data_IF_588999287518
#
_entry.id   IF_588999287518
#
_cell.length_a   1.000
_cell.length_b   1.000
_cell.length_c   1.000
_cell.angle_alpha   90.00
_cell.angle_beta   90.00
_cell.angle_gamma   90.00
#
_symmetry.space_group_name_H-M   'P 1'
#
loop_
_entity.id
_entity.type
_entity.pdbx_description
1 polymer ?
#
# COMPACT_ATOMS: atom_id res chain seq x y z
N UNK A 1 20.19 -7.68 31.29
CA UNK A 1 20.57 -7.82 29.99
C UNK A 1 19.56 -8.19 29.13
N UNK A 2 18.87 -9.25 29.12
CA UNK A 2 17.82 -10.24 28.09
C UNK A 2 17.11 -9.05 28.03
N UNK A 3 16.08 -8.76 29.43
CA UNK A 3 15.21 -7.73 29.51
C UNK A 3 14.97 -6.73 28.38
N UNK A 4 16.19 -5.72 28.47
CA UNK A 4 16.32 -5.05 27.93
C UNK A 4 16.25 -4.76 25.98
N UNK A 5 17.05 -5.74 25.67
CA UNK A 5 16.85 -6.05 24.31
C UNK A 5 15.26 -6.57 23.84
N UNK A 6 14.22 -7.49 24.68
CA UNK A 6 12.88 -7.35 23.87
C UNK A 6 12.18 -6.23 24.06
N UNK A 7 12.48 -5.06 24.28
CA UNK A 7 11.98 -3.69 24.01
C UNK A 7 12.13 -2.63 23.65
N UNK A 8 13.62 -2.81 24.01
CA UNK A 8 14.60 -1.97 23.08
C UNK A 8 14.17 -1.63 21.79
N UNK A 9 13.43 -2.43 20.60
CA UNK A 9 13.13 -2.41 19.46
C UNK A 9 11.87 -1.12 19.42
N UNK A 10 10.88 -1.43 19.79
CA UNK A 10 9.60 -0.66 20.22
C UNK A 10 9.76 0.94 19.96
N UNK A 11 10.64 1.32 20.99
CA UNK A 11 10.74 2.88 20.74
C UNK A 11 11.77 3.39 19.00
N UNK A 12 12.46 3.00 18.95
CA UNK A 12 12.93 3.70 18.03
C UNK A 12 12.10 3.02 16.60
N UNK A 13 11.79 2.07 16.34
CA UNK A 13 10.82 1.67 15.69
C UNK A 13 9.17 2.86 15.16
N UNK A 14 8.54 2.35 16.64
CA UNK A 14 7.59 3.76 16.86
C UNK A 14 8.09 5.51 16.31
N UNK A 15 9.07 5.63 16.64
CA UNK A 15 9.73 6.93 16.52
C UNK A 15 10.09 7.39 15.12
N UNK A 16 10.77 6.42 14.26
CA UNK A 16 10.87 5.61 12.72
C UNK A 16 8.97 6.10 12.31
N UNK A 17 8.42 5.42 12.32
CA UNK A 17 6.84 5.23 11.98
C UNK A 17 6.49 6.41 11.96
N UNK A 18 6.52 7.41 13.36
CA UNK A 18 5.99 8.51 13.34
C UNK A 18 6.46 10.15 12.62
N UNK A 19 8.09 9.82 12.82
CA UNK A 19 8.93 11.00 11.64
C UNK A 19 7.88 10.66 10.38
N UNK A 20 8.30 8.95 10.02
CA UNK A 20 7.89 9.21 8.67
C UNK A 20 6.78 9.41 8.17
N UNK A 21 5.81 9.52 8.82
CA UNK A 21 4.02 9.76 8.47
C UNK A 21 4.05 11.58 8.80
N UNK A 22 4.75 12.33 9.54
CA UNK A 22 4.99 13.82 10.06
C UNK A 22 5.10 14.13 8.38
N UNK A 23 6.15 13.83 8.28
CA UNK A 23 7.39 13.83 6.66
C UNK A 23 5.94 13.79 5.84
N UNK A 24 5.21 12.79 5.44
CA UNK A 24 4.61 11.94 4.44
C UNK A 24 3.44 13.42 4.61
N UNK A 25 2.56 13.89 5.87
CA UNK A 25 1.58 14.95 5.66
C UNK A 25 2.46 15.87 5.60
N UNK A 26 3.45 16.47 5.55
CA UNK A 26 3.87 17.85 5.27
C UNK A 26 4.49 17.71 3.52
N UNK A 27 4.25 16.75 2.96
CA UNK A 27 4.39 16.21 1.47
C UNK A 27 3.38 16.16 0.88
N UNK A 28 2.23 15.48 1.48
CA UNK A 28 1.06 15.66 1.15
C UNK A 28 0.34 16.82 1.14
N UNK A 29 0.37 17.84 2.34
CA UNK A 29 -0.52 19.15 2.17
C UNK A 29 0.85 19.70 1.03
N UNK A 30 1.64 19.85 0.56
CA UNK A 30 2.63 20.22 -0.54
C UNK A 30 2.06 20.07 -1.40
N UNK A 31 2.00 18.85 -2.24
CA UNK A 31 1.49 17.97 -3.07
C UNK A 31 -0.16 18.19 -3.51
N UNK A 32 -0.79 18.55 -2.34
CA UNK A 32 -2.24 18.91 -2.53
C UNK A 32 -2.25 20.12 -3.00
N UNK A 33 -1.56 21.36 -2.43
CA UNK A 33 -1.55 22.49 -2.75
C UNK A 33 -1.22 22.97 -4.26
N UNK A 34 -0.22 22.43 -4.99
CA UNK A 34 0.66 22.40 -6.05
C UNK A 34 -0.42 21.80 -7.02
N UNK A 35 -1.78 20.44 -6.52
CA UNK A 35 -2.74 20.03 -7.27
C UNK A 35 -3.77 20.67 -7.25
N UNK A 36 -4.11 21.99 -6.95
CA UNK A 36 -5.15 22.83 -6.84
C UNK A 36 -5.31 23.84 -7.49
N UNK A 37 -3.94 24.17 -8.30
CA UNK A 37 -3.15 25.04 -9.50
C UNK A 37 -4.10 24.40 -10.82
N UNK A 38 -5.06 24.88 -11.25
CA UNK A 38 -5.65 24.50 -13.07
C UNK A 38 -4.65 24.60 -13.48
N UNK A 39 -3.89 24.09 -14.06
CA UNK A 39 -2.51 24.38 -15.68
C UNK A 39 -3.63 23.67 -16.83
N UNK A 40 -4.69 23.26 -16.76
CA UNK A 40 -5.92 22.59 -17.70
C UNK A 40 -6.72 22.03 -17.12
N UNK A 41 -8.32 23.03 -17.71
CA UNK A 41 -9.62 22.47 -17.03
C UNK A 41 -9.71 20.95 -17.34
N UNK A 42 -9.16 19.98 -18.09
CA UNK A 42 -9.43 18.73 -17.92
C UNK A 42 -9.12 17.49 -17.26
N UNK A 43 -10.02 16.35 -16.74
CA UNK A 43 -10.06 15.77 -15.41
C UNK A 43 -10.17 16.15 -14.31
N UNK A 44 -11.24 17.13 -14.39
CA UNK A 44 -11.01 17.73 -12.65
C UNK A 44 -12.01 16.64 -11.40
N UNK A 45 -12.53 15.78 -12.26
CA UNK A 45 -13.33 14.87 -11.79
C UNK A 45 -12.03 13.63 -10.57
N UNK A 46 -11.36 13.17 -11.73
CA UNK A 46 -10.22 11.96 -11.25
C UNK A 46 -9.84 12.88 -10.67
N UNK A 47 -8.86 14.15 -10.87
CA UNK A 47 -8.39 14.29 -10.07
C UNK A 47 -8.74 15.06 -8.48
N UNK A 48 -10.07 15.14 -8.43
CA UNK A 48 -10.53 15.71 -7.59
C UNK A 48 -10.73 14.41 -6.39
N UNK A 49 -11.06 13.03 -6.87
CA UNK A 49 -10.92 11.80 -6.35
C UNK A 49 -9.92 11.48 -5.81
N UNK A 50 -8.71 11.22 -6.79
CA UNK A 50 -7.29 11.05 -6.66
C UNK A 50 -6.71 11.62 -5.29
N UNK A 51 -7.26 12.96 -5.39
CA UNK A 51 -6.65 13.76 -3.77
C UNK A 51 -7.25 13.43 -2.50
N UNK A 52 -8.83 13.27 -2.77
CA UNK A 52 -9.66 12.77 -1.62
C UNK A 52 -8.93 12.06 -1.06
N UNK A 53 -8.76 10.72 -1.99
CA UNK A 53 -8.13 9.18 -1.78
C UNK A 53 -6.91 9.23 -1.12
N UNK A 54 -6.24 10.11 -1.52
CA UNK A 54 -4.76 10.44 -1.12
C UNK A 54 -4.58 10.90 0.50
N UNK A 55 -5.48 11.74 0.43
CA UNK A 55 -5.42 12.88 1.71
C UNK A 55 -5.81 11.50 2.90
N UNK A 56 -7.29 11.24 2.45
CA UNK A 56 -7.63 10.04 3.60
C UNK A 56 -6.73 9.35 3.99
N UNK A 57 -6.38 8.50 3.29
CA UNK A 57 -5.14 7.54 3.79
C UNK A 57 -4.10 8.06 4.20
N UNK A 58 -3.14 9.20 3.83
CA UNK A 58 -2.39 10.02 4.79
C UNK A 58 -2.70 10.20 5.96
N UNK A 59 -3.50 10.92 5.99
CA UNK A 59 -4.11 11.29 7.63
C UNK A 59 -4.59 10.22 8.20
N UNK A 60 -5.22 8.84 8.00
CA UNK A 60 -5.54 7.53 8.94
C UNK A 60 -3.84 7.16 9.09
N UNK A 61 -2.89 7.18 8.53
CA UNK A 61 -1.61 6.56 8.46
C UNK A 61 -1.15 7.25 9.42
N UNK A 62 -1.18 8.65 9.20
CA UNK A 62 -0.73 9.31 10.36
C UNK A 62 -0.76 9.13 11.61
N UNK A 63 -2.33 9.54 12.13
CA UNK A 63 -3.42 8.94 12.79
C UNK A 63 -3.14 7.75 13.76
N UNK A 64 -3.08 6.48 13.18
CA UNK A 64 -2.72 5.47 13.21
C UNK A 64 -1.14 4.88 13.68
N UNK A 65 -0.34 5.95 13.38
CA UNK A 65 1.42 5.73 13.33
C UNK A 65 1.37 6.38 14.85
N UNK A 66 0.91 7.38 15.20
CA UNK A 66 0.67 7.91 16.38
C UNK A 66 -0.02 6.58 17.82
N UNK A 67 -0.92 6.57 16.82
CA UNK A 67 -2.08 5.97 17.89
C UNK A 67 -1.61 4.22 18.34
N UNK A 68 -0.34 3.75 17.75
CA UNK A 68 -0.43 2.28 17.46
C UNK A 68 -0.43 1.73 19.20
N UNK A 69 -0.22 2.62 20.18
CA UNK A 69 -0.32 1.91 21.51
C UNK A 69 -1.64 2.12 22.27
N UNK A 70 -2.34 3.44 22.09
CA UNK A 70 -4.01 3.16 22.41
C UNK A 70 -5.07 3.60 21.27
N UNK A 71 -5.46 2.45 20.77
CA UNK A 71 -6.07 2.35 19.80
C UNK A 71 -7.90 2.16 20.41
N UNK A 72 -9.08 3.27 20.55
CA UNK A 72 -9.96 2.63 20.90
C UNK A 72 -10.59 2.03 19.60
N UNK A 73 -11.18 0.96 20.26
CA UNK A 73 -12.24 0.04 18.69
C UNK A 73 -13.13 0.90 17.82
N UNK A 74 -13.40 1.96 18.40
CA UNK A 74 -14.25 3.03 18.09
C UNK A 74 -13.32 3.54 16.06
N UNK A 75 -12.36 3.28 16.17
CA UNK A 75 -11.87 3.94 15.15
C UNK A 75 -11.26 2.96 14.14
N UNK A 76 -12.53 1.73 13.76
CA UNK A 76 -12.57 0.87 12.51
C UNK A 76 -12.80 1.65 11.16
N UNK A 77 -13.78 3.24 11.17
CA UNK A 77 -13.96 3.76 10.09
C UNK A 77 -13.13 4.49 9.70
N UNK A 78 -12.13 4.79 10.24
CA UNK A 78 -10.81 5.29 9.33
C UNK A 78 -9.74 4.58 9.08
N UNK A 79 -10.07 3.24 9.30
CA UNK A 79 -9.56 2.06 8.68
C UNK A 79 -10.32 1.88 7.22
N UNK A 80 -11.25 1.58 7.60
CA UNK A 80 -11.74 1.23 6.38
C UNK A 80 -12.05 2.31 5.36
N UNK A 81 -11.80 3.70 5.48
CA UNK A 81 -11.68 4.87 4.60
C UNK A 81 -10.53 4.68 3.74
N UNK A 82 -9.64 4.39 4.59
CA UNK A 82 -8.14 4.36 4.82
C UNK A 82 -7.85 2.98 3.15
N UNK A 83 -8.15 1.74 3.77
CA UNK A 83 -7.94 0.81 3.31
C UNK A 83 -9.02 0.81 1.73
N UNK A 84 -9.95 1.42 1.42
CA UNK A 84 -10.75 1.78 -0.01
C UNK A 84 -10.26 2.92 -0.28
N UNK A 85 -9.62 4.28 0.16
CA UNK A 85 -9.20 5.49 -0.64
C UNK A 85 -7.78 4.40 -1.62
N UNK A 86 -7.10 3.44 -0.86
CA UNK A 86 -6.00 2.70 -1.26
C UNK A 86 -6.31 2.22 -2.30
N UNK A 87 -6.87 0.93 -2.02
CA UNK A 87 -7.55 0.41 -3.38
C UNK A 87 -8.16 1.22 -4.27
N UNK A 88 -8.80 2.24 -3.94
CA UNK A 88 -9.35 3.08 -5.23
C UNK A 88 -8.08 3.74 -5.97
N UNK A 89 -7.13 4.41 -5.33
CA UNK A 89 -6.08 4.75 -5.84
C UNK A 89 -5.54 4.11 -6.87
N UNK A 90 -5.36 3.07 -6.61
CA UNK A 90 -4.76 1.88 -7.59
C UNK A 90 -5.75 1.71 -8.79
N UNK A 91 -6.83 1.64 -8.15
CA UNK A 91 -8.04 1.40 -9.17
C UNK A 91 -8.34 2.58 -10.67
N UNK A 92 -8.56 3.28 -9.70
CA UNK A 92 -8.65 4.87 -10.73
C UNK A 92 -7.61 5.11 -11.58
N UNK A 93 -6.20 4.98 -11.31
CA UNK A 93 -5.47 5.08 -11.92
C UNK A 93 -4.75 4.53 -13.02
N UNK A 94 -5.13 2.91 -12.82
CA UNK A 94 -5.59 2.01 -13.69
C UNK A 94 -6.44 2.26 -14.64
N UNK A 95 -7.72 2.53 -14.61
CA UNK A 95 -8.48 2.65 -15.33
C UNK A 95 -8.44 4.10 -16.29
N UNK A 96 -7.70 5.15 -15.63
CA UNK A 96 -7.56 6.42 -16.56
C UNK A 96 -6.24 6.18 -16.99
N UNK A 97 -5.58 5.41 -17.15
CA UNK A 97 -4.37 4.94 -18.00
C UNK A 97 -4.55 4.05 -19.13
N UNK A 98 -5.76 3.39 -18.88
CA UNK A 98 -6.56 2.77 -20.68
C UNK A 98 -7.14 3.81 -21.14
N UNK A 99 -7.64 5.35 -20.59
CA UNK A 99 -8.33 5.51 -21.60
C UNK A 99 -6.86 7.11 -21.71
N UNK A 100 -6.15 6.99 -21.31
CA UNK A 100 -4.96 8.34 -21.96
C UNK A 100 -4.09 7.67 -22.88
N UNK A 101 -3.99 6.12 -22.48
CA UNK A 101 -3.02 5.44 -23.63
C UNK A 101 -3.98 4.23 -23.93
N UNK A 102 -5.01 4.22 -24.77
CA UNK A 102 -6.00 2.94 -25.24
C UNK A 102 -5.30 1.93 -26.41
N UNK A 103 -5.41 0.56 -25.82
CA UNK A 103 -4.54 -0.59 -26.60
C UNK A 103 -4.58 0.02 -27.94
N UNK A 104 -3.93 -0.59 -28.97
CA UNK A 104 -4.01 -0.52 -30.31
C UNK A 104 -4.64 -1.11 -30.73
N UNK A 105 -5.99 -0.89 -31.41
CA UNK A 105 -7.19 -1.71 -31.73
C UNK A 105 -6.94 -2.79 -32.47
N UNK A 106 -6.38 -3.56 -31.91
CA UNK A 106 -6.53 -5.01 -32.55
C UNK A 106 -8.41 -5.86 -32.80
N UNK A 107 -9.02 -5.64 -33.82
CA UNK A 107 -10.10 -5.98 -34.23
C UNK A 107 -10.42 -7.18 -34.00
N UNK A 108 -9.70 -7.73 -32.85
CA UNK A 108 -10.19 -9.27 -32.94
C UNK A 108 -9.73 -8.94 -31.42
N UNK A 109 -10.46 -7.94 -30.52
CA UNK A 109 -10.65 -7.95 -28.71
C UNK A 109 -11.28 -9.36 -28.21
N UNK A 110 -10.48 -9.95 -27.91
CA UNK A 110 -10.93 -11.45 -27.18
C UNK A 110 -12.05 -11.21 -25.97
N UNK A 111 -12.81 -12.00 -25.46
CA UNK A 111 -13.76 -11.54 -24.45
C UNK A 111 -12.11 -10.96 -23.16
N UNK A 112 -11.42 -12.05 -22.71
CA UNK A 112 -10.67 -12.03 -21.88
C UNK A 112 -9.73 -10.65 -21.45
N UNK A 113 -9.43 -9.95 -22.58
CA UNK A 113 -8.70 -8.76 -23.09
C UNK A 113 -9.79 -7.69 -22.38
N UNK A 114 -11.17 -7.78 -22.82
CA UNK A 114 -11.97 -6.89 -22.42
C UNK A 114 -12.53 -6.68 -20.27
N UNK A 115 -12.18 -8.30 -20.60
CA UNK A 115 -12.48 -8.46 -18.91
C UNK A 115 -11.70 -7.87 -17.99
N UNK A 116 -9.99 -8.32 -18.08
CA UNK A 116 -8.86 -7.91 -17.61
C UNK A 116 -9.09 -6.23 -17.22
N UNK A 117 -9.84 -5.05 -18.41
CA UNK A 117 -9.61 -3.58 -18.43
C UNK A 117 -10.88 -3.52 -16.86
N UNK A 118 -11.37 -4.63 -16.65
CA UNK A 118 -12.66 -3.96 -15.92
C UNK A 118 -11.91 -4.51 -14.46
N UNK A 119 -11.01 -5.33 -14.20
CA UNK A 119 -10.47 -6.14 -12.99
C UNK A 119 -10.56 -4.84 -12.22
N UNK A 120 -10.04 -3.42 -12.16
CA UNK A 120 -9.75 -2.55 -11.03
C UNK A 120 -11.01 -2.41 -10.27
N UNK A 121 -12.72 -2.58 -10.77
CA UNK A 121 -13.62 -3.06 -10.15
C UNK A 121 -13.90 -3.87 -9.38
N UNK A 122 -13.27 -5.09 -9.76
CA UNK A 122 -12.84 -6.17 -8.73
C UNK A 122 -12.07 -5.75 -7.57
N UNK A 123 -11.66 -5.27 -7.62
CA UNK A 123 -9.94 -4.91 -6.73
C UNK A 123 -10.91 -4.30 -5.90
N UNK A 124 -11.07 -2.94 -5.91
CA UNK A 124 -12.42 -2.66 -5.36
C UNK A 124 -13.97 -3.17 -4.54
N UNK A 125 -14.50 -3.95 -5.38
CA UNK A 125 -15.57 -4.32 -4.57
C UNK A 125 -14.87 -5.72 -3.65
N UNK A 126 -13.62 -6.23 -3.72
CA UNK A 126 -13.13 -7.03 -2.67
C UNK A 126 -12.54 -6.33 -1.61
N UNK A 127 -11.97 -5.08 -1.94
CA UNK A 127 -11.62 -4.42 -0.63
C UNK A 127 -12.99 -3.93 0.30
N UNK A 128 -13.78 -3.08 0.22
CA UNK A 128 -15.19 -3.09 0.01
C UNK A 128 -16.33 -4.29 0.90
N UNK A 129 -15.65 -5.27 0.37
CA UNK A 129 -16.43 -6.57 0.63
C UNK A 129 -15.68 -7.22 2.22
N UNK A 130 -14.52 -7.07 2.03
CA UNK A 130 -13.64 -7.01 3.43
C UNK A 130 -13.80 -6.20 4.66
N UNK A 131 -14.38 -5.03 4.34
CA UNK A 131 -14.37 -4.07 5.86
C UNK A 131 -15.45 -4.25 7.05
N UNK A 132 -17.06 -5.11 6.07
CA UNK A 132 -17.97 -5.10 7.36
C UNK A 132 -17.23 -6.43 7.62
N UNK A 133 -16.62 -7.72 7.35
CA UNK A 133 -15.93 -8.88 7.51
C UNK A 133 -14.71 -8.22 8.92
N UNK A 134 -13.92 -7.08 8.52
CA UNK A 134 -12.68 -7.12 9.56
C UNK A 134 -13.76 -6.17 10.49
N UNK A 135 -14.66 -5.43 10.28
CA UNK A 135 -15.73 -4.50 11.41
C UNK A 135 -15.78 -5.45 12.22
N UNK A 136 -16.79 -6.23 11.72
CA UNK A 136 -18.06 -7.65 12.56
C UNK A 136 -17.16 -7.86 13.43
N UNK A 137 -16.02 -9.07 12.46
CA UNK A 137 -15.17 -10.11 13.14
C UNK A 137 -14.41 -9.64 14.13
N UNK A 138 -13.51 -7.98 13.90
CA UNK A 138 -13.18 -7.72 14.77
C UNK A 138 -14.00 -7.47 16.34
N UNK A 139 -15.01 -7.17 16.24
CA UNK A 139 -15.92 -7.02 17.72
C UNK A 139 -15.89 -8.00 18.23
N UNK A 140 -16.48 -9.11 17.39
CA UNK A 140 -17.25 -10.16 17.79
C UNK A 140 -15.70 -11.32 18.00
N UNK A 141 -14.72 -11.34 17.70
CA UNK A 141 -13.43 -12.19 17.74
C UNK A 141 -13.31 -13.07 16.81
N UNK A 142 -14.41 -13.26 15.83
CA UNK A 142 -15.17 -14.00 14.95
C UNK A 142 -13.67 -14.77 14.45
N UNK A 143 -13.49 -16.21 14.75
CA UNK A 143 -12.01 -16.89 14.64
C UNK A 143 -11.58 -16.63 12.69
N UNK A 144 -12.64 -16.77 11.68
CA UNK A 144 -11.97 -16.66 10.45
C UNK A 144 -11.87 -15.24 9.71
N UNK A 145 -12.30 -14.10 10.89
CA UNK A 145 -11.85 -12.76 10.30
C UNK A 145 -10.66 -12.37 9.43
N UNK A 146 -9.63 -12.60 10.57
CA UNK A 146 -7.90 -12.76 9.39
C UNK A 146 -8.22 -13.09 8.38
N UNK A 147 -8.68 -14.56 7.81
CA UNK A 147 -8.45 -15.56 6.66
C UNK A 147 -9.18 -14.68 5.55
N UNK A 148 -10.40 -14.66 5.88
CA UNK A 148 -11.41 -14.26 4.87
C UNK A 148 -10.88 -12.44 4.59
N UNK A 149 -10.71 -11.35 5.21
CA UNK A 149 -10.38 -10.44 4.78
C UNK A 149 -8.90 -10.47 4.19
N UNK A 150 -8.06 -11.27 4.36
CA UNK A 150 -6.68 -11.38 3.49
C UNK A 150 -6.94 -11.89 2.66
N UNK A 151 -7.92 -12.77 1.95
CA UNK A 151 -7.96 -13.66 1.42
C UNK A 151 -8.94 -12.82 0.29
N UNK A 152 -10.12 -11.96 0.49
CA UNK A 152 -10.51 -10.46 0.06
C UNK A 152 -9.15 -9.54 -1.00
N UNK A 153 -8.50 -9.20 -0.09
CA UNK A 153 -7.08 -8.46 -0.62
C UNK A 153 -6.39 -9.33 -1.67
N UNK A 154 -6.10 -10.72 -1.11
CA UNK A 154 -4.69 -11.17 -1.80
C UNK A 154 -5.83 -11.53 -3.51
N UNK A 155 -7.24 -11.74 -3.58
CA UNK A 155 -8.04 -11.75 -4.73
C UNK A 155 -7.97 -10.47 -4.85
N UNK A 156 -8.18 -9.45 -4.74
CA UNK A 156 -8.40 -8.14 -5.04
C UNK A 156 -7.28 -7.64 -6.12
N UNK A 157 -6.09 -7.99 -5.27
CA UNK A 157 -4.88 -7.68 -6.03
C UNK A 157 -4.19 -8.50 -7.15
N UNK A 158 -4.33 -10.02 -6.60
CA UNK A 158 -4.18 -10.64 -8.03
C UNK A 158 -5.17 -10.70 -9.20
N UNK A 159 -6.19 -10.21 -9.34
CA UNK A 159 -7.12 -9.85 -10.46
C UNK A 159 -6.69 -9.01 -11.05
N UNK A 160 -6.11 -7.24 -10.49
CA UNK A 160 -5.35 -6.34 -11.45
C UNK A 160 -4.22 -6.60 -11.75
N UNK A 161 -3.54 -7.90 -11.39
CA UNK A 161 -2.14 -8.04 -11.94
C UNK A 161 -1.80 -8.15 -13.10
N UNK A 162 -2.56 -8.69 -13.97
CA UNK A 162 -2.42 -8.95 -15.19
C UNK A 162 -2.37 -7.59 -15.99
N UNK A 163 -3.44 -6.92 -15.87
CA UNK A 163 -3.75 -5.17 -15.87
C UNK A 163 -2.76 -4.81 -15.70
N UNK A 164 -2.26 -4.76 -14.39
CA UNK A 164 -0.72 -3.77 -14.42
C UNK A 164 0.45 -4.32 -14.85
N UNK A 165 0.48 -5.33 -15.26
CA UNK A 165 1.44 -6.15 -15.93
C UNK A 165 1.59 -5.47 -17.87
N UNK A 166 -0.04 -5.52 -18.19
CA UNK A 166 0.16 -5.21 -19.81
C UNK A 166 0.61 -3.43 -19.80
N UNK A 167 -0.21 -3.03 -18.85
CA UNK A 167 0.08 -1.02 -18.92
C UNK A 167 1.25 -1.22 -18.48
N UNK A 168 2.44 -1.69 -17.82
CA UNK A 168 3.66 -1.67 -17.74
C UNK A 168 4.66 -1.61 -18.55
N UNK A 169 4.26 -2.36 -19.07
CA UNK A 169 4.80 -3.15 -20.76
C UNK A 169 4.47 -2.23 -21.30
N UNK A 170 3.19 -1.70 -21.94
CA UNK A 170 2.72 -0.18 -22.85
C UNK A 170 3.57 0.95 -22.79
N UNK A 171 3.70 1.16 -21.08
CA UNK A 171 4.31 2.40 -20.89
C UNK A 171 5.47 2.63 -21.44
N UNK A 172 6.63 1.28 -21.45
CA UNK A 172 8.09 0.86 -21.81
C UNK A 172 8.18 0.51 -22.98
N UNK A 173 7.26 0.39 -24.01
CA UNK A 173 7.39 0.13 -25.48
C UNK A 173 7.34 1.35 -25.94
N UNK A 174 7.21 2.33 -25.17
CA UNK A 174 6.75 3.96 -26.18
C UNK A 174 8.72 4.38 -26.30
N UNK A 175 8.36 4.14 -27.60
CA UNK A 175 10.08 4.88 -28.48
C UNK A 175 10.21 6.12 -28.07
N UNK A 176 9.36 7.02 -28.59
CA UNK A 176 9.66 8.58 -28.63
C UNK A 176 9.90 9.07 -27.48
N UNK A 177 10.93 9.65 -27.91
CA UNK A 177 11.36 11.42 -26.72
C UNK A 177 10.43 11.63 -25.92
N UNK A 178 9.73 12.31 -27.05
CA UNK A 178 8.74 13.15 -26.64
C UNK A 178 7.41 12.64 -26.12
N UNK A 179 7.47 11.59 -26.34
CA UNK A 179 6.09 11.07 -25.38
C UNK A 179 6.52 10.34 -24.55
N UNK A 180 7.97 9.70 -23.93
CA UNK A 180 8.33 9.41 -23.07
C UNK A 180 8.17 10.77 -22.11
N UNK A 181 8.62 11.64 -22.60
CA UNK A 181 8.75 12.35 -21.30
C UNK A 181 6.89 13.12 -21.05
N UNK A 182 6.01 13.22 -21.93
CA UNK A 182 4.65 13.55 -21.64
C UNK A 182 4.51 12.41 -20.95
N UNK A 183 4.64 11.18 -20.85
CA UNK A 183 3.87 10.44 -19.99
C UNK A 183 4.77 9.89 -19.15
N UNK A 184 6.10 10.46 -18.54
CA UNK A 184 6.76 10.23 -17.74
C UNK A 184 6.28 10.13 -16.03
N UNK A 185 4.91 11.08 -15.21
CA UNK A 185 4.14 10.25 -14.67
C UNK A 185 3.57 8.97 -14.72
N UNK A 186 2.93 8.80 -16.00
CA UNK A 186 2.27 7.66 -15.78
C UNK A 186 3.20 6.25 -15.90
N UNK A 187 4.44 6.69 -16.47
CA UNK A 187 5.52 5.60 -16.66
C UNK A 187 5.72 5.18 -15.62
N UNK A 188 6.33 6.07 -14.09
CA UNK A 188 6.22 5.66 -12.27
C UNK A 188 5.00 4.84 -11.95
N UNK A 189 4.14 5.82 -12.35
CA UNK A 189 2.73 4.75 -11.90
C UNK A 189 2.14 3.66 -12.20
N UNK A 190 2.57 3.06 -13.30
CA UNK A 190 2.72 1.87 -14.24
C UNK A 190 3.77 0.78 -13.22
N UNK A 191 4.89 1.82 -13.05
CA UNK A 191 5.95 0.65 -12.14
C UNK A 191 5.59 0.52 -10.88
N UNK A 192 5.46 1.57 -10.38
CA UNK A 192 5.18 1.17 -9.10
C UNK A 192 3.56 0.50 -8.50
N UNK A 193 2.55 0.66 -9.32
CA UNK A 193 1.14 -0.64 -9.23
C UNK A 193 1.81 -2.06 -9.81
N UNK A 194 2.46 -2.37 -10.73
CA UNK A 194 2.83 -3.36 -11.22
C UNK A 194 4.03 -3.76 -9.95
N UNK A 195 4.95 -2.99 -9.57
CA UNK A 195 5.95 -3.70 -8.21
C UNK A 195 5.30 -4.02 -7.00
N UNK A 196 3.98 -3.16 -6.72
CA UNK A 196 2.99 -3.32 -5.52
C UNK A 196 2.27 -4.23 -5.41
N UNK A 197 1.40 -4.86 -6.71
CA UNK A 197 0.89 -5.88 -7.41
C UNK A 197 1.78 -7.30 -6.99
N UNK A 198 2.90 -7.37 -7.69
CA UNK A 198 3.55 -8.51 -7.76
C UNK A 198 4.27 -8.64 -5.83
N UNK A 199 4.75 -7.75 -5.37
CA UNK A 199 5.14 -7.36 -4.02
C UNK A 199 3.72 -8.26 -2.75
N UNK A 200 3.08 -7.51 -3.38
CA UNK A 200 1.72 -7.79 -2.15
C UNK A 200 1.11 -9.43 -2.48
N UNK A 201 0.93 -9.93 -4.16
CA UNK A 201 0.38 -11.02 -4.34
C UNK A 201 1.74 -12.02 -3.42
N UNK A 202 2.67 -11.97 -3.60
CA UNK A 202 3.57 -12.92 -3.59
C UNK A 202 4.09 -12.69 -1.53
N UNK A 203 3.50 -11.88 -0.97
CA UNK A 203 3.72 -11.90 0.40
C UNK A 203 2.32 -12.27 0.80
N UNK A 204 1.25 -12.06 0.05
CA UNK A 204 -0.24 -12.80 0.68
C UNK A 204 -0.25 -14.31 0.19
N UNK A 205 -0.25 -14.56 -0.77
CA UNK A 205 -0.28 -15.87 -1.50
C UNK A 205 0.52 -16.89 -0.68
N UNK A 206 1.97 -16.43 -0.63
CA UNK A 206 3.17 -17.57 -0.17
C UNK A 206 3.22 -17.34 0.91
N UNK A 207 3.47 -16.51 1.55
CA UNK A 207 3.73 -16.08 3.10
C UNK A 207 3.04 -16.01 4.19
N UNK A 208 2.02 -15.53 3.79
CA UNK A 208 0.97 -15.29 4.54
C UNK A 208 0.00 -16.00 4.73
N UNK A 209 -1.12 -16.38 3.55
CA UNK A 209 -2.48 -16.88 3.86
C UNK A 209 -2.83 -18.44 3.91
N UNK A 210 -1.60 -19.00 3.42
CA UNK A 210 -1.69 -20.26 4.06
C UNK A 210 -1.58 -20.94 5.64
N UNK A 211 -0.56 -19.98 6.08
CA UNK A 211 -0.42 -19.71 7.29
C UNK A 211 -1.71 -19.51 8.25
N UNK A 212 -2.42 -18.26 7.47
CA UNK A 212 -3.27 -17.97 8.43
C UNK A 212 -4.84 -18.97 8.49
N UNK A 213 -4.65 -19.68 7.15
CA UNK A 213 -5.29 -20.62 7.00
C UNK A 213 -5.58 -21.65 7.90
N UNK A 214 -4.49 -22.19 7.95
CA UNK A 214 -3.81 -23.26 9.44
C UNK A 214 -4.20 -22.57 10.58
N UNK A 215 -4.09 -21.48 10.67
CA UNK A 215 -4.05 -20.72 12.10
C UNK A 215 -5.24 -20.87 12.53
N UNK A 216 -6.47 -20.67 11.52
CA UNK A 216 -8.01 -19.94 11.66
C UNK A 216 -8.50 -21.75 11.53
N UNK A 217 -8.05 -22.77 11.10
CA UNK A 217 -8.36 -24.41 11.62
C UNK A 217 -8.30 -24.99 12.61
N UNK A 218 -7.25 -24.35 13.61
CA UNK A 218 -6.80 -24.65 14.78
C UNK A 218 -7.75 -23.84 15.35
N UNK A 219 -7.82 -22.51 15.12
CA UNK A 219 -8.75 -21.77 15.83
C UNK A 219 -10.80 -22.38 16.12
N UNK A 220 -11.04 -22.96 14.67
CA UNK A 220 -12.38 -23.41 14.82
C UNK A 220 -12.23 -24.88 15.38
N UNK A 221 -10.94 -25.67 15.59
CA UNK A 221 -11.06 -27.19 16.36
C UNK A 221 -11.11 -26.63 17.45
N UNK A 222 -10.30 -25.66 18.66
CA UNK A 222 -10.20 -25.38 19.95
C UNK A 222 -10.98 -24.67 19.94
N UNK A 223 -12.08 -23.65 19.65
CA UNK A 223 -13.40 -22.89 19.86
C UNK A 223 -12.25 -21.55 20.44
N UNK A 224 -11.76 -21.41 20.38
CA UNK A 224 -10.91 -20.58 20.83
C UNK A 224 -10.31 -19.14 20.05
N UNK A 225 -10.14 -18.07 20.15
CA UNK A 225 -11.31 -17.49 21.18
C UNK A 225 -12.97 -17.46 21.04
N UNK A 226 -13.35 -17.66 22.37
CA UNK A 226 -15.00 -17.32 22.05
C UNK A 226 -15.75 -16.65 21.13
N UNK A 227 -16.59 -17.07 20.66
CA UNK A 227 -17.33 -15.75 19.86
C UNK A 227 -17.48 -15.06 20.94
N UNK A 228 -17.19 -13.37 21.04
CA UNK A 228 -18.51 -12.81 21.46
C UNK A 228 -19.72 -11.87 20.93
N UNK A 229 -20.48 -11.84 21.61
CA UNK A 229 -21.97 -11.40 20.88
C UNK A 229 -22.99 -10.77 22.21
N UNK A 230 -23.88 -9.89 21.53
CA UNK A 230 -24.75 -8.73 22.13
C UNK A 230 -24.09 -7.53 22.15
N UNK A 231 -24.52 -6.67 22.76
CA UNK A 231 -24.59 -4.80 22.91
C UNK A 231 -23.30 -4.97 23.77
N UNK A 232 -22.81 -5.87 25.16
CA UNK A 232 -21.82 -5.55 25.74
C UNK A 232 -20.71 -5.35 25.08
N UNK A 233 -20.29 -6.39 23.66
CA UNK A 233 -19.09 -6.18 23.11
C UNK A 233 -18.99 -5.32 22.32
N UNK A 234 -20.54 -4.46 21.80
CA UNK A 234 -20.59 -3.30 21.23
C UNK A 234 -20.23 -2.29 22.09
N UNK A 235 -20.47 -2.39 23.05
CA UNK A 235 -19.62 -1.32 24.31
C UNK A 235 -18.71 -1.06 24.46
N UNK A 236 -17.42 -2.22 24.67
CA UNK A 236 -16.35 -2.50 25.04
C UNK A 236 -15.65 -2.38 23.58
N UNK A 237 -16.37 -2.41 22.67
CA UNK A 237 -15.45 -2.11 20.95
C UNK A 237 -15.66 -0.56 21.66
N UNK A 238 -16.64 -0.08 22.01
CA UNK A 238 -16.38 1.53 21.83
C UNK A 238 -15.59 1.71 22.98
N UNK A 239 -14.56 1.14 23.69
CA UNK A 239 -14.16 1.64 24.49
C UNK A 239 -12.63 1.61 24.54
N UNK A 240 -11.23 2.07 25.03
CA UNK A 240 -10.20 1.97 24.69
C UNK A 240 -9.28 0.77 25.23
N UNK A 241 -8.78 0.24 24.04
CA UNK A 241 -7.79 -1.08 24.17
C UNK A 241 -6.86 -0.38 23.96
N UNK A 242 -6.04 -0.80 24.98
CA UNK A 242 -4.00 -0.51 25.27
C UNK A 242 -3.47 -1.88 24.99
N UNK A 243 -2.51 -1.69 23.56
CA UNK A 243 -1.54 -3.40 23.84
C UNK A 243 -1.23 -2.88 24.83
N UNK A 244 -0.91 -3.69 25.75
CA UNK A 244 0.28 -3.39 27.27
C UNK A 244 1.75 -3.94 27.56
N UNK A 245 1.85 -4.26 26.32
CA UNK A 245 3.25 -4.28 26.36
C UNK A 245 4.08 -4.19 24.94
N UNK A 246 5.55 -3.65 25.59
CA UNK A 246 6.42 -3.80 24.89
C UNK A 246 7.25 -4.74 24.06
N UNK A 247 7.07 -6.07 24.54
CA UNK A 247 7.93 -7.06 24.06
C UNK A 247 7.77 -7.74 23.03
N UNK A 248 8.89 -7.89 22.32
CA UNK A 248 8.88 -8.52 20.90
C UNK A 248 7.64 -9.63 20.55
N UNK A 249 7.67 -10.92 21.22
CA UNK A 249 6.87 -11.70 21.45
C UNK A 249 5.33 -11.25 21.05
N UNK A 250 5.00 -10.47 21.66
CA UNK A 250 3.19 -10.03 21.45
C UNK A 250 3.27 -9.84 20.34
N UNK A 251 4.12 -8.80 19.90
CA UNK A 251 4.13 -8.08 18.49
C UNK A 251 4.43 -8.68 17.40
N UNK A 252 5.06 -9.46 17.17
CA UNK A 252 5.60 -10.44 15.96
C UNK A 252 6.10 -9.71 15.02
N UNK A 253 6.95 -10.56 14.40
CA UNK A 253 7.86 -10.25 13.11
C UNK A 253 6.22 -9.74 11.79
N UNK A 254 5.69 -10.31 11.35
CA UNK A 254 4.22 -10.20 10.85
C UNK A 254 3.72 -8.65 10.88
N UNK A 255 3.52 -8.62 12.32
CA UNK A 255 2.97 -7.05 12.80
C UNK A 255 4.29 -5.92 12.23
N UNK A 256 5.32 -6.17 12.62
CA UNK A 256 6.21 -5.36 12.61
C UNK A 256 6.70 -4.74 10.28
N UNK A 257 6.67 -6.09 10.14
CA UNK A 257 6.58 -5.84 8.22
C UNK A 257 5.06 -4.94 8.00
N UNK A 258 4.05 -5.68 8.31
CA UNK A 258 2.67 -5.01 7.90
C UNK A 258 2.38 -3.92 8.03
N UNK A 259 2.78 -3.13 9.70
CA UNK A 259 2.83 -1.50 10.21
C UNK A 259 3.71 -1.05 9.67
N UNK A 260 5.36 -1.67 9.26
CA UNK A 260 6.06 -1.08 8.31
C UNK A 260 5.70 -0.72 7.12
N UNK A 261 5.34 -1.48 6.31
CA UNK A 261 4.88 -1.07 5.27
C UNK A 261 3.86 -0.24 5.31
N UNK A 262 2.55 -0.47 5.80
CA UNK A 262 1.57 0.17 5.88
C UNK A 262 2.02 2.04 5.81
N UNK A 263 2.64 2.13 7.00
CA UNK A 263 3.08 3.51 7.60
C UNK A 263 3.77 3.83 6.71
N UNK A 264 5.00 3.23 5.98
CA UNK A 264 5.76 3.91 5.07
C UNK A 264 5.13 3.95 3.45
N UNK A 265 5.55 2.73 3.12
CA UNK A 265 5.44 2.46 1.62
C UNK A 265 3.95 2.84 1.18
N UNK A 266 2.79 2.77 1.86
CA UNK A 266 2.07 2.79 1.45
C UNK A 266 1.24 4.33 1.21
N UNK A 267 1.76 4.86 2.31
CA UNK A 267 1.45 6.30 2.65
C UNK A 267 1.90 6.89 1.48
N UNK A 268 3.47 6.30 1.20
CA UNK A 268 4.29 7.26 -0.14
C UNK A 268 3.59 6.70 -1.24
N UNK A 269 3.38 5.63 -1.57
CA UNK A 269 2.25 4.88 -2.89
C UNK A 269 0.95 6.19 -2.88
N UNK A 270 0.39 6.23 -2.18
CA UNK A 270 -0.82 7.05 -1.68
C UNK A 270 -0.17 8.90 -1.95
N UNK A 271 0.53 8.99 -1.49
CA UNK A 271 1.26 10.60 -1.87
C UNK A 271 1.54 10.45 -3.53
N UNK A 272 2.06 9.91 -3.62
CA UNK A 272 2.32 9.21 -4.93
C UNK A 272 1.27 10.01 -6.44
N UNK A 273 0.27 8.52 -5.83
CA UNK A 273 -1.05 8.11 -6.89
C UNK A 273 -1.88 9.71 -6.59
N UNK A 274 -2.10 10.48 -5.50
CA UNK A 274 -3.16 11.43 -5.29
C UNK A 274 -2.05 12.38 -6.57
N UNK A 275 -1.26 12.91 -7.30
CA UNK A 275 -0.67 13.65 -8.33
C UNK A 275 -1.64 13.40 -9.43
N UNK A 276 -2.70 12.45 -9.62
CA UNK A 276 -3.49 11.94 -10.49
C UNK A 276 -2.81 11.35 -11.45
N UNK A 277 -1.64 10.31 -11.85
CA UNK A 277 -0.92 10.40 -13.26
C UNK A 277 -1.92 10.45 -14.56
N UNK A 278 -0.91 11.42 -15.48
CA UNK A 278 -1.69 11.58 -16.76
C UNK A 278 -0.81 12.13 -17.70
N UNK A 279 -0.87 12.06 -18.83
CA UNK A 279 -0.18 12.83 -19.71
C UNK A 279 0.07 14.46 -19.26
N UNK A 280 0.91 14.99 -19.30
CA UNK A 280 1.52 16.42 -19.01
C UNK A 280 1.35 17.24 -20.35
N UNK A 281 0.97 18.76 -20.44
CA UNK A 281 1.29 19.35 -21.23
C UNK A 281 2.91 19.46 -21.82
N UNK A 282 3.71 19.36 -22.94
CA UNK A 282 5.10 19.61 -23.06
C UNK A 282 5.51 21.33 -22.55
N UNK A 283 5.07 21.51 -21.86
CA UNK A 283 5.92 23.30 -21.31
C UNK A 283 6.83 23.46 -20.29
N UNK A 284 7.97 23.45 -20.78
CA UNK A 284 9.25 24.02 -19.75
C UNK A 284 9.75 22.97 -18.41
N UNK A 285 11.02 22.83 -18.70
CA UNK A 285 11.89 22.31 -17.67
C UNK A 285 11.34 21.51 -16.45
N UNK A 286 11.20 20.57 -16.60
CA UNK A 286 10.81 19.81 -15.01
C UNK A 286 11.55 19.36 -14.41
N UNK A 287 11.65 20.40 -13.08
CA UNK A 287 12.51 20.45 -11.80
C UNK A 287 12.58 18.68 -11.38
N UNK A 288 13.82 17.99 -11.33
CA UNK A 288 14.01 16.60 -11.13
C UNK A 288 13.62 16.54 -9.48
N UNK A 289 13.86 17.53 -8.35
CA UNK A 289 13.73 17.37 -6.95
C UNK A 289 12.39 16.16 -6.91
N UNK A 290 10.93 16.03 -7.49
CA UNK A 290 9.33 15.62 -6.72
C UNK A 290 10.67 14.27 -7.25
N UNK A 291 11.04 13.57 -7.81
CA UNK A 291 11.58 12.53 -8.57
C UNK A 291 12.72 11.91 -7.66
N UNK A 292 13.75 12.89 -7.04
CA UNK A 292 14.54 12.36 -6.37
C UNK A 292 14.04 12.02 -4.54
N UNK A 293 13.05 13.19 -4.84
CA UNK A 293 12.04 12.90 -3.16
C UNK A 293 11.61 11.97 -3.24
N UNK A 294 10.68 11.03 -4.06
CA UNK A 294 10.55 9.55 -4.41
C UNK A 294 11.33 8.50 -4.32
N UNK A 295 12.94 8.93 -4.48
CA UNK A 295 13.54 7.92 -4.22
C UNK A 295 14.44 7.93 -2.78
N UNK A 296 14.49 9.13 -2.15
CA UNK A 296 14.76 9.01 -0.95
C UNK A 296 14.32 8.58 0.16
N UNK A 297 12.73 8.29 -0.61
CA UNK A 297 11.52 7.62 0.15
C UNK A 297 11.27 5.99 -0.10
N UNK A 298 12.13 5.87 -0.91
CA UNK A 298 12.18 4.43 -1.26
C UNK A 298 13.28 3.93 -0.85
N UNK A 299 14.47 4.93 -0.60
CA UNK A 299 15.67 4.61 0.03
C UNK A 299 15.80 4.75 1.62
N UNK A 300 14.46 5.59 2.18
CA UNK A 300 13.83 5.54 3.73
C UNK A 300 13.68 4.10 4.44
N UNK A 301 12.27 3.80 2.98
CA UNK A 301 11.63 2.25 3.35
C UNK A 301 13.08 1.48 3.21
N UNK A 302 13.77 1.37 2.42
CA UNK A 302 15.32 0.43 2.70
C UNK A 302 15.82 0.68 3.45
N UNK A 303 15.76 1.43 4.18
CA UNK A 303 16.58 1.54 5.05
C UNK A 303 15.91 1.51 6.46
N UNK A 304 14.80 1.55 6.71
CA UNK A 304 13.23 1.07 7.37
C UNK A 304 13.62 -0.36 7.55
N UNK A 305 13.66 -1.19 6.08
CA UNK A 305 14.14 -2.81 6.16
C UNK A 305 15.24 -3.02 6.40
N UNK A 306 15.95 -2.29 6.38
CA UNK A 306 17.41 -3.01 7.06
C UNK A 306 17.61 -2.46 8.73
N UNK A 307 16.83 -1.56 9.27
CA UNK A 307 16.74 -1.47 10.33
C UNK A 307 15.89 -2.85 11.03
N UNK A 308 14.88 -2.79 10.45
CA UNK A 308 13.76 -4.70 10.38
C UNK A 308 14.79 -5.41 10.73
N UNK A 309 16.15 -5.43 9.58
CA UNK A 309 17.16 -6.59 9.89
C UNK A 309 18.14 -6.74 10.93
N UNK A 310 18.09 -5.41 11.88
CA UNK A 310 18.92 -5.31 12.79
C UNK A 310 18.02 -6.20 14.09
N UNK A 311 16.81 -6.53 13.83
CA UNK A 311 15.85 -7.08 15.45
C UNK A 311 16.66 -8.43 15.46
N UNK A 312 16.37 -8.38 16.73
CA UNK A 312 16.42 -9.91 17.17
C UNK A 312 15.33 -11.03 16.82
N UNK A 313 15.47 -11.34 15.53
CA UNK A 313 15.12 -12.12 13.94
C UNK A 313 15.27 -13.41 13.89
N UNK A 314 14.66 -14.50 13.99
CA UNK A 314 15.80 -15.72 13.75
C UNK A 314 15.92 -15.78 12.72
N UNK A 315 16.41 -16.61 12.11
CA UNK A 315 17.32 -17.08 10.85
C UNK A 315 16.01 -17.00 9.76
N UNK A 316 14.99 -17.34 9.96
CA UNK A 316 14.20 -17.63 8.85
C UNK A 316 13.45 -16.34 8.55
N UNK A 317 13.95 -15.49 9.44
CA UNK A 317 12.97 -13.66 9.53
C UNK A 317 13.93 -13.04 8.61
N UNK A 318 14.96 -13.03 8.73
CA UNK A 318 16.53 -12.39 7.87
C UNK A 318 16.45 -13.19 6.52
N UNK A 319 16.26 -13.95 6.36
CA UNK A 319 16.18 -14.66 4.76
C UNK A 319 14.67 -14.33 4.27
N UNK A 320 13.73 -13.78 4.84
CA UNK A 320 12.76 -13.66 4.12
C UNK A 320 12.82 -11.76 4.03
N UNK A 321 13.30 -10.76 4.83
CA UNK A 321 14.03 -9.60 4.85
C UNK A 321 14.95 -9.49 3.27
N UNK A 322 16.07 -10.57 3.60
CA UNK A 322 16.73 -10.77 2.26
C UNK A 322 16.07 -11.11 0.58
N UNK A 323 15.41 -11.94 0.94
CA UNK A 323 14.47 -12.27 0.28
C UNK A 323 13.96 -10.83 -0.85
N UNK A 324 12.64 -10.66 0.50
CA UNK A 324 12.06 -9.19 0.11
C UNK A 324 12.49 -8.03 -0.26
N UNK A 325 13.60 -7.77 0.79
CA UNK A 325 14.60 -6.47 0.36
C UNK A 325 15.63 -6.66 -0.70
N UNK A 326 16.67 -7.77 -1.10
CA UNK A 326 16.91 -7.63 -1.85
C UNK A 326 17.13 -8.25 -3.62
N UNK A 327 16.21 -9.45 -3.32
CA UNK A 327 15.25 -9.68 -4.85
C UNK A 327 14.42 -8.70 -5.68
N UNK A 328 13.81 -8.07 -4.72
CA UNK A 328 12.39 -6.81 -5.19
C UNK A 328 13.34 -5.39 -5.31
N UNK A 329 13.12 -5.11 -3.45
CA UNK A 329 13.32 -3.23 -3.62
C UNK A 329 15.15 -2.73 -4.44
N UNK A 330 15.92 -3.95 -4.07
CA UNK A 330 17.54 -3.71 -4.78
C UNK A 330 17.42 -3.49 -6.71
N UNK A 331 16.65 -4.09 -7.24
CA UNK A 331 16.51 -4.44 -8.47
C UNK A 331 15.80 -3.12 -8.73
N UNK A 332 14.33 -2.94 -8.28
CA UNK A 332 13.65 -1.55 -8.25
C UNK A 332 14.70 -0.72 -7.99
N UNK A 333 15.41 -0.39 -7.22
CA UNK A 333 15.96 1.07 -6.94
C UNK A 333 17.43 1.19 -7.68
N UNK A 334 17.76 -0.04 -8.28
CA UNK A 334 19.02 0.22 -9.06
C UNK A 334 18.59 0.58 -10.43
N UNK A 335 17.53 0.45 -11.17
CA UNK A 335 16.35 0.58 -12.29
C UNK A 335 16.28 1.71 -12.33
N UNK A 336 15.59 2.79 -10.77
CA UNK A 336 15.67 3.92 -11.00
C UNK A 336 16.49 4.85 -11.45
N UNK A 337 17.62 4.03 -10.11
CA UNK A 337 19.80 4.86 -10.36
C UNK A 337 19.89 4.66 -11.66
N UNK A 338 20.09 3.61 -12.54
CA UNK A 338 20.11 3.99 -13.68
C UNK A 338 19.21 4.80 -15.02
N UNK A 339 17.67 4.75 -14.59
CA UNK A 339 17.30 5.83 -15.34
C UNK A 339 17.46 7.64 -14.95
N UNK A 340 18.41 7.47 -13.81
CA UNK A 340 19.02 8.84 -13.07
C UNK A 340 19.76 9.21 -13.70
N UNK A 341 20.71 8.65 -14.09
CA UNK A 341 22.16 8.62 -15.07
C UNK A 341 21.33 8.83 -16.72
N UNK A 342 20.53 8.55 -17.33
CA UNK A 342 20.15 8.44 -18.44
C UNK A 342 19.79 9.40 -18.81
N UNK A 343 19.28 10.73 -17.74
CA UNK A 343 18.04 11.70 -17.99
C UNK A 343 19.24 12.86 -17.97
N UNK A 344 20.93 12.73 -17.78
CA UNK A 344 22.03 13.80 -17.32
C UNK A 344 22.48 13.93 -18.64
N UNK A 345 22.37 13.07 -19.58
CA UNK A 345 22.87 13.35 -21.47
C UNK A 345 21.48 13.46 -21.94
#
# INVERSE_FOLDING_TARGET
>A
MILQFETAWAIPWYTTMVILNVVGLVYCAIIYKRSLIPRDGKDLTYRKWMRIMGIIFTLVSAYRAISVWAIPYTFRIPNTLAEVSFAGLFAYAMLRFNAYLPATDDTRANKFKSFIKKTPYILVGCLVLAQPIDTWGGITHFALRGVFVETLWGIGFLSVLPLAIIQLRRVLSIKDKEAKERLRIMKYSAIIIAAWCVIYCMYRWIFTLPFMWISAFNRLETGLPLLETGLQVIIDALGIRTRPSLEYSDWGFSFLIWHSAYFSICTWISIFLMKAPRPREISGKHNAKPTLITLALITLALITLITLIGLPADFDEIIILFVLGGLFLVPIAYFFVLEIKTTKE
#
